data_IF_416760434690
#
_entry.id   IF_416760434690
#
_cell.length_a   1.000
_cell.length_b   1.000
_cell.length_c   1.000
_cell.angle_alpha   90.00
_cell.angle_beta   90.00
_cell.angle_gamma   90.00
#
_symmetry.space_group_name_H-M   'P 1'
#
loop_
_entity.id
_entity.type
_entity.pdbx_description
1 polymer ?
#
# COMPACT_ATOMS: atom_id res chain seq x y z
N UNK A 1 -11.19 -4.60 12.56
CA UNK A 1 -11.99 -5.35 12.01
C UNK A 1 -13.48 -4.23 12.24
N UNK A 2 -13.71 -3.26 12.87
CA UNK A 2 -14.58 -2.53 13.20
C UNK A 2 -14.97 -2.08 11.60
N UNK A 3 -14.41 -0.82 10.90
CA UNK A 3 -14.47 -0.79 9.73
C UNK A 3 -14.69 -1.67 8.60
N UNK A 4 -14.55 -2.89 8.75
CA UNK A 4 -15.01 -3.70 7.92
C UNK A 4 -15.88 -4.09 8.09
N UNK A 5 -16.61 -4.32 9.20
CA UNK A 5 -18.45 -4.81 10.04
C UNK A 5 -18.82 -3.24 9.41
N UNK A 6 -18.22 -1.63 9.64
CA UNK A 6 -19.02 -1.11 8.72
C UNK A 6 -19.48 -0.97 7.48
N UNK A 7 -18.24 -0.99 6.59
CA UNK A 7 -18.34 -1.49 5.81
C UNK A 7 -19.62 -1.91 4.56
N UNK A 8 -19.32 -3.59 5.26
CA UNK A 8 -20.33 -4.61 5.31
C UNK A 8 -21.82 -4.27 5.49
N UNK A 9 -22.01 -3.74 6.65
CA UNK A 9 -23.19 -3.37 6.94
C UNK A 9 -23.99 -1.78 6.20
N UNK A 10 -23.09 -0.88 5.63
CA UNK A 10 -23.29 -0.27 4.81
C UNK A 10 -23.73 -0.09 3.46
N UNK A 11 -22.91 -1.08 2.68
CA UNK A 11 -22.94 -1.17 1.55
C UNK A 11 -22.81 -2.90 0.97
N UNK A 12 -23.20 -3.58 2.17
CA UNK A 12 -22.74 -4.76 1.32
C UNK A 12 -21.94 -5.48 0.94
N UNK A 13 -20.48 -5.24 0.63
CA UNK A 13 -19.55 -5.42 -0.07
C UNK A 13 -18.47 -4.40 0.36
N UNK A 14 -17.24 -5.06 0.48
CA UNK A 14 -15.74 -3.78 0.43
C UNK A 14 -14.99 -4.95 0.00
N UNK A 15 -13.83 -4.28 -0.55
CA UNK A 15 -12.40 -4.94 -1.24
C UNK A 15 -11.48 -4.14 -0.26
N UNK A 16 -10.24 -5.34 0.18
CA UNK A 16 -9.55 -4.85 0.86
C UNK A 16 -8.25 -5.20 0.21
N UNK A 17 -7.73 -4.36 -0.23
CA UNK A 17 -6.04 -4.39 -1.24
C UNK A 17 -4.51 -4.67 0.18
N UNK A 18 -4.44 -5.11 0.07
CA UNK A 18 -2.59 -5.48 1.22
C UNK A 18 -1.45 -5.32 0.55
N UNK A 19 -0.54 -4.47 0.75
CA UNK A 19 0.36 -4.63 0.48
C UNK A 19 1.45 -6.17 0.55
N UNK A 20 2.16 -6.28 -0.32
CA UNK A 20 3.17 -7.76 0.28
C UNK A 20 3.86 -7.43 1.66
N UNK A 21 4.58 -6.75 1.95
CA UNK A 21 4.91 -6.20 2.74
C UNK A 21 4.66 -5.73 4.03
N UNK A 22 3.28 -5.58 4.47
CA UNK A 22 2.35 -4.74 5.13
C UNK A 22 2.44 -5.85 6.23
N UNK A 23 2.37 -5.45 7.41
CA UNK A 23 1.80 -6.38 8.76
C UNK A 23 2.70 -7.29 9.16
N UNK A 24 3.79 -7.38 8.86
CA UNK A 24 5.11 -8.82 8.83
C UNK A 24 5.17 -9.05 10.08
N UNK A 25 5.08 -8.10 11.27
CA UNK A 25 5.18 -7.95 12.70
C UNK A 25 3.93 -8.96 13.25
N UNK A 26 2.78 -8.98 12.33
CA UNK A 26 1.34 -9.96 12.85
C UNK A 26 2.05 -11.54 12.42
N UNK A 27 2.84 -11.35 11.34
CA UNK A 27 3.00 -12.98 10.48
C UNK A 27 3.69 -13.68 10.77
N UNK A 28 4.01 -13.73 12.32
CA UNK A 28 5.02 -14.89 12.90
C UNK A 28 5.98 -15.67 12.64
N UNK A 29 6.98 -14.63 11.90
CA UNK A 29 8.03 -15.40 11.49
C UNK A 29 8.57 -14.93 12.59
N UNK A 30 9.28 -16.19 13.15
CA UNK A 30 9.92 -16.18 14.25
C UNK A 30 11.94 -15.51 13.54
N UNK A 31 11.84 -14.63 14.37
CA UNK A 31 13.29 -13.48 14.05
C UNK A 31 15.03 -14.23 14.16
N UNK A 32 14.65 -15.42 14.95
CA UNK A 32 16.07 -16.45 14.51
C UNK A 32 15.81 -17.00 13.41
N UNK A 33 14.82 -16.83 12.47
CA UNK A 33 14.94 -17.99 11.37
C UNK A 33 14.78 -16.94 9.81
N UNK A 34 15.87 -16.48 9.49
CA UNK A 34 15.86 -15.43 7.98
C UNK A 34 15.67 -16.73 7.25
N UNK A 35 14.62 -16.89 6.69
CA UNK A 35 14.45 -17.34 5.60
C UNK A 35 15.00 -16.56 4.61
N UNK A 36 15.69 -16.73 3.71
CA UNK A 36 16.12 -16.43 2.41
C UNK A 36 14.86 -16.72 1.16
N UNK A 37 14.61 -16.45 0.02
CA UNK A 37 14.32 -16.38 -1.12
C UNK A 37 15.44 -17.06 -2.03
N UNK A 38 14.80 -17.87 -3.45
CA UNK A 38 16.24 -17.95 -4.18
C UNK A 38 17.05 -16.64 -4.40
N UNK A 39 16.55 -15.74 -4.14
CA UNK A 39 17.29 -14.20 -5.14
C UNK A 39 17.96 -13.83 -3.88
N UNK A 40 17.77 -14.48 -2.43
CA UNK A 40 18.95 -13.76 -1.41
C UNK A 40 17.51 -12.74 -0.69
N UNK A 41 16.57 -12.47 -0.90
CA UNK A 41 15.75 -11.74 -0.17
C UNK A 41 15.00 -12.50 0.85
N UNK A 42 14.58 -11.71 1.83
CA UNK A 42 13.82 -11.69 3.48
C UNK A 42 12.96 -12.27 2.91
N UNK A 43 12.42 -13.39 2.96
CA UNK A 43 11.11 -14.14 2.33
C UNK A 43 9.88 -13.46 3.57
N UNK A 44 9.32 -12.64 2.91
CA UNK A 44 8.16 -12.22 3.81
C UNK A 44 7.20 -13.34 3.83
N UNK A 45 5.92 -12.97 5.14
CA UNK A 45 4.87 -13.68 4.90
C UNK A 45 3.36 -13.64 5.09
N UNK A 46 2.73 -14.59 4.56
CA UNK A 46 1.32 -14.27 3.90
C UNK A 46 0.20 -13.32 4.65
N UNK A 47 0.92 -12.14 4.56
CA UNK A 47 0.01 -11.25 5.30
C UNK A 47 -1.89 -10.98 4.38
N UNK A 48 -1.70 -11.64 3.39
CA UNK A 48 -3.53 -11.41 2.68
C UNK A 48 -3.84 -12.94 3.68
N UNK A 49 -3.47 -14.18 3.55
CA UNK A 49 -3.94 -14.90 4.10
C UNK A 49 -4.39 -14.88 5.42
N UNK A 50 -3.36 -14.02 6.26
CA UNK A 50 -3.70 -14.12 7.73
C UNK A 50 -4.55 -13.18 7.89
N UNK A 51 -5.05 -12.08 6.83
CA UNK A 51 -6.18 -11.16 7.27
C UNK A 51 -7.67 -11.78 7.04
N UNK A 52 -7.38 -13.12 6.06
CA UNK A 52 -8.44 -13.77 5.41
C UNK A 52 -8.90 -14.77 6.78
N UNK A 53 -8.03 -15.41 7.40
CA UNK A 53 -7.82 -16.51 8.29
C UNK A 53 -8.22 -15.76 9.33
N UNK A 54 -8.28 -14.62 10.13
CA UNK A 54 -8.58 -13.35 11.11
C UNK A 54 -10.12 -12.80 11.01
N UNK A 55 -10.08 -12.20 9.87
CA UNK A 55 -11.78 -12.08 9.01
C UNK A 55 -12.66 -13.27 9.57
N UNK A 56 -12.29 -14.49 9.01
CA UNK A 56 -13.23 -15.09 8.73
C UNK A 56 -13.89 -15.97 10.56
N UNK A 57 -12.19 -16.15 11.23
CA UNK A 57 -12.53 -16.51 12.46
C UNK A 57 -13.68 -15.78 13.45
N UNK A 58 -13.36 -14.24 13.24
CA UNK A 58 -14.09 -13.20 14.14
C UNK A 58 -15.76 -13.11 13.73
N UNK A 59 -15.88 -13.81 12.10
CA UNK A 59 -16.99 -13.13 12.25
C UNK A 59 -18.09 -14.46 12.39
N UNK A 60 -17.26 -15.91 12.25
CA UNK A 60 -17.87 -16.72 12.86
C UNK A 60 -17.83 -17.09 14.29
N UNK A 61 -17.04 -15.79 15.04
CA UNK A 61 -17.22 -16.24 16.35
C UNK A 61 -18.63 -14.91 16.52
N UNK A 62 -19.04 -14.07 16.33
CA UNK A 62 -19.96 -13.30 15.81
C UNK A 62 -21.56 -13.88 15.41
N UNK A 63 -21.51 -15.28 14.82
CA UNK A 63 -22.44 -15.80 14.06
C UNK A 63 -22.90 -15.44 13.00
N UNK A 64 -22.25 -14.59 12.17
CA UNK A 64 -22.29 -14.05 10.94
C UNK A 64 -21.84 -14.51 9.79
N UNK A 65 -22.11 -14.91 8.58
CA UNK A 65 -21.75 -15.50 7.46
C UNK A 65 -21.04 -14.50 6.64
N UNK A 66 -19.81 -14.67 5.92
CA UNK A 66 -19.38 -13.65 4.93
C UNK A 66 -18.45 -14.65 4.02
N UNK A 67 -19.01 -14.53 2.77
CA UNK A 67 -18.29 -14.78 1.25
C UNK A 67 -17.49 -14.14 1.38
N UNK A 68 -15.68 -14.59 1.47
CA UNK A 68 -14.75 -13.94 1.26
C UNK A 68 -13.72 -14.99 -0.11
N UNK A 69 -13.59 -14.20 -1.03
CA UNK A 69 -12.19 -14.64 -1.29
C UNK A 69 -11.17 -14.02 -1.86
N UNK A 70 -10.16 -14.56 -1.47
CA UNK A 70 -8.87 -14.15 -1.54
C UNK A 70 -8.00 -14.29 -3.11
N UNK A 71 -7.44 -13.05 -3.37
CA UNK A 71 -6.99 -13.24 -4.55
C UNK A 71 -5.08 -12.82 -4.64
N UNK A 72 -4.59 -13.69 -4.94
CA UNK A 72 -3.52 -13.00 -5.50
C UNK A 72 -2.59 -12.68 -6.67
N UNK A 73 -3.03 -11.27 -7.05
CA UNK A 73 -2.99 -10.75 -8.16
C UNK A 73 -1.31 -10.74 -8.76
N UNK A 74 -0.42 -11.65 -8.57
CA UNK A 74 0.73 -11.49 -8.77
C UNK A 74 0.95 -11.54 -10.46
N UNK A 75 0.55 -12.86 -10.89
CA UNK A 75 0.82 -13.45 -12.22
C UNK A 75 -0.19 -12.77 -13.15
N UNK A 76 -1.32 -11.77 -12.65
CA UNK A 76 -2.27 -11.41 -12.95
C UNK A 76 -2.15 -10.07 -13.72
N UNK A 77 -1.22 -9.53 -12.64
CA UNK A 77 -0.46 -8.29 -12.80
C UNK A 77 0.71 -8.33 -13.75
N UNK A 78 1.33 -9.02 -13.81
CA UNK A 78 2.06 -9.13 -15.13
C UNK A 78 2.05 -9.66 -16.36
N UNK A 79 0.93 -10.17 -16.58
CA UNK A 79 0.63 -10.57 -17.47
C UNK A 79 -0.60 -9.35 -18.40
N UNK A 80 -0.77 -8.22 -17.77
CA UNK A 80 -1.63 -6.74 -18.35
C UNK A 80 -0.89 -6.77 -19.40
N UNK A 81 -1.67 -6.32 -20.86
CA UNK A 81 -0.77 -5.67 -21.93
C UNK A 81 -0.71 -3.87 -21.66
N UNK A 82 0.87 -3.74 -21.50
CA UNK A 82 0.90 -2.71 -21.59
C UNK A 82 0.08 -1.40 -22.24
N UNK A 83 -0.63 -0.34 -21.93
CA UNK A 83 -1.36 0.72 -22.26
C UNK A 83 -0.28 1.71 -23.22
N UNK A 84 -0.92 2.87 -23.95
CA UNK A 84 0.20 3.91 -24.99
C UNK A 84 0.93 4.24 -24.09
N UNK A 85 0.87 5.01 -23.17
CA UNK A 85 1.73 5.56 -22.39
C UNK A 85 2.81 4.99 -21.53
N UNK A 86 2.42 3.60 -21.15
CA UNK A 86 3.60 3.10 -20.67
C UNK A 86 4.44 2.50 -21.59
N UNK A 87 4.29 2.08 -23.20
CA UNK A 87 4.43 1.56 -24.57
C UNK A 87 6.15 3.45 -24.86
N UNK A 88 5.11 3.95 -24.50
CA UNK A 88 6.11 5.01 -24.92
C UNK A 88 7.27 5.24 -23.66
N UNK A 89 7.32 5.32 -22.88
CA UNK A 89 7.92 5.34 -21.28
C UNK A 89 8.81 3.78 -21.41
N UNK A 90 8.28 3.03 -21.83
CA UNK A 90 9.31 1.60 -21.82
C UNK A 90 10.53 1.83 -23.04
N UNK A 91 9.67 2.01 -24.17
CA UNK A 91 10.42 2.97 -25.34
C UNK A 91 11.86 3.63 -25.21
N UNK A 92 11.36 4.76 -24.61
CA UNK A 92 12.54 5.99 -24.09
C UNK A 92 13.43 5.34 -22.98
N UNK A 93 12.76 4.58 -22.35
CA UNK A 93 13.86 3.88 -21.35
C UNK A 93 14.83 2.98 -22.06
N UNK A 94 14.49 2.27 -22.86
CA UNK A 94 15.27 1.21 -23.41
C UNK A 94 16.19 1.92 -24.17
N UNK A 95 15.97 2.67 -25.12
CA UNK A 95 16.30 3.84 -25.89
C UNK A 95 17.67 3.84 -24.72
N UNK A 96 17.27 4.60 -23.83
CA UNK A 96 18.74 5.46 -22.79
C UNK A 96 19.30 4.46 -22.63
N UNK A 97 18.89 3.37 -22.20
CA UNK A 97 19.74 2.10 -21.78
C UNK A 97 20.95 1.95 -22.54
N UNK A 98 20.52 1.92 -24.10
CA UNK A 98 20.87 0.98 -25.04
C UNK A 98 22.22 2.10 -25.10
N UNK A 99 22.02 3.58 -25.60
CA UNK A 99 22.44 4.81 -25.71
C UNK A 99 23.60 4.52 -24.38
N UNK A 100 23.33 4.38 -23.66
CA UNK A 100 24.18 4.21 -22.58
C UNK A 100 25.25 3.02 -22.30
N UNK A 101 24.93 1.87 -23.10
CA UNK A 101 25.88 1.10 -22.90
C UNK A 101 26.99 1.51 -23.75
N UNK A 102 25.93 2.30 -25.10
CA UNK A 102 27.19 2.15 -26.59
C UNK A 102 28.01 3.22 -26.05
N UNK A 103 27.67 4.21 -25.18
CA UNK A 103 28.51 4.96 -24.28
C UNK A 103 29.85 4.90 -23.30
N UNK A 104 29.71 3.48 -23.50
CA UNK A 104 30.58 2.79 -22.25
C UNK A 104 30.60 2.66 -20.55
N UNK A 105 28.99 3.30 -20.43
CA UNK A 105 28.57 2.95 -19.03
C UNK A 105 28.20 1.46 -18.98
N UNK A 106 28.69 1.02 -17.67
CA UNK A 106 27.98 0.29 -17.08
C UNK A 106 27.46 0.30 -15.49
N UNK A 107 27.17 -0.83 -14.89
CA UNK A 107 26.40 -0.70 -13.67
C UNK A 107 25.61 0.24 -13.14
N UNK A 108 25.24 0.48 -14.04
CA UNK A 108 23.56 1.74 -13.58
C UNK A 108 22.38 0.91 -14.29
N UNK A 109 21.24 1.59 -14.17
CA UNK A 109 19.82 1.61 -14.56
C UNK A 109 19.52 3.08 -15.24
N UNK A 110 18.43 2.96 -15.68
CA UNK A 110 17.91 4.12 -16.21
C UNK A 110 16.49 4.26 -15.79
N UNK A 111 15.93 5.46 -15.60
CA UNK A 111 15.08 5.88 -14.38
C UNK A 111 14.36 7.54 -15.09
N UNK A 112 13.42 8.09 -14.35
CA UNK A 112 12.39 8.75 -14.24
C UNK A 112 13.28 9.79 -13.00
N UNK A 113 13.73 11.32 -13.55
CA UNK A 113 14.07 11.86 -12.48
C UNK A 113 13.62 13.23 -12.95
N UNK A 114 12.85 14.17 -11.82
CA UNK A 114 12.27 15.63 -12.46
C UNK A 114 11.93 15.27 -13.85
N UNK A 115 11.09 14.31 -14.25
CA UNK A 115 10.59 14.87 -15.88
C UNK A 115 11.45 14.31 -17.14
N UNK A 116 13.08 13.75 -16.49
CA UNK A 116 13.85 13.41 -16.91
C UNK A 116 14.61 12.01 -16.99
N UNK A 117 14.67 11.31 -18.02
CA UNK A 117 15.46 10.09 -17.63
C UNK A 117 17.47 10.58 -17.51
N UNK A 118 17.56 9.72 -16.50
CA UNK A 118 18.94 9.73 -15.55
C UNK A 118 19.45 8.30 -15.70
N UNK A 119 20.49 7.88 -15.68
CA UNK A 119 21.48 7.12 -15.68
C UNK A 119 22.07 7.39 -14.10
N UNK A 120 21.45 5.80 -13.28
CA UNK A 120 21.25 5.72 -12.29
C UNK A 120 22.22 4.95 -11.66
N UNK A 121 23.86 4.43 -10.58
CA UNK A 121 24.05 3.76 -10.66
C UNK A 121 23.30 2.73 -9.64
N UNK A 122 23.89 1.50 -10.05
CA UNK A 122 23.19 0.54 -8.88
C UNK A 122 23.33 0.18 -7.89
N UNK A 123 24.44 0.88 -7.42
CA UNK A 123 24.91 1.12 -5.71
C UNK A 123 24.17 2.05 -5.29
N UNK A 124 23.57 3.09 -6.05
CA UNK A 124 22.56 3.87 -4.73
C UNK A 124 21.15 2.98 -5.18
N UNK A 125 20.39 2.43 -5.78
CA UNK A 125 19.44 2.00 -5.93
C UNK A 125 19.25 0.72 -5.00
N UNK A 126 20.08 -0.54 -4.65
CA UNK A 126 20.24 -1.60 -3.64
C UNK A 126 20.24 -0.88 -2.35
N UNK A 127 21.11 0.27 -2.05
CA UNK A 127 21.01 0.91 -0.79
C UNK A 127 19.91 1.79 -0.62
N UNK A 128 18.80 1.89 -1.25
CA UNK A 128 17.53 2.69 -0.97
C UNK A 128 16.53 1.25 -0.80
N UNK A 129 15.89 0.84 0.15
CA UNK A 129 14.82 0.56 0.51
C UNK A 129 13.26 1.15 -0.09
N UNK A 130 12.62 0.69 -1.17
CA UNK A 130 11.56 1.63 -1.17
C UNK A 130 10.26 0.85 -0.20
N UNK A 131 9.65 1.82 0.60
CA UNK A 131 8.73 1.57 1.45
C UNK A 131 8.04 3.00 0.95
N UNK A 132 6.41 2.75 1.63
CA UNK A 132 5.39 3.38 1.20
C UNK A 132 5.86 4.33 2.46
N UNK A 133 5.57 5.84 1.64
CA UNK A 133 5.48 6.92 2.90
C UNK A 133 4.44 7.60 2.84
N UNK A 134 3.86 7.59 4.09
CA UNK A 134 2.78 7.97 4.23
C UNK A 134 2.34 9.76 4.42
N UNK A 135 3.42 9.80 4.08
CA UNK A 135 3.39 11.62 4.10
C UNK A 135 3.48 12.28 2.83
N UNK A 136 3.99 11.04 2.10
CA UNK A 136 3.92 11.87 0.43
C UNK A 136 2.38 11.95 -0.08
N UNK A 137 2.31 12.67 -1.15
CA UNK A 137 1.19 13.15 -1.87
C UNK A 137 0.42 11.63 -2.66
N UNK A 138 1.16 10.88 -2.66
CA UNK A 138 0.67 9.43 -3.65
C UNK A 138 -0.22 8.64 -2.18
N UNK A 139 0.44 8.55 -1.42
CA UNK A 139 -0.65 8.11 -0.10
C UNK A 139 -1.92 8.92 0.24
N UNK A 140 -2.10 10.48 0.60
CA UNK A 140 -2.85 11.39 0.62
C UNK A 140 -3.99 11.06 -0.56
N UNK A 141 -3.12 10.86 -1.92
CA UNK A 141 -3.84 11.00 -2.92
C UNK A 141 -4.73 9.02 -2.75
N UNK A 142 -4.75 8.20 -2.70
CA UNK A 142 -4.96 7.10 -2.25
C UNK A 142 -6.30 7.54 -1.17
N UNK A 143 -5.97 7.87 -0.41
CA UNK A 143 -6.73 8.19 1.14
C UNK A 143 -8.09 8.66 0.57
N UNK A 144 -8.25 9.99 0.19
CA UNK A 144 -8.71 10.65 -0.27
C UNK A 144 -9.53 9.83 -1.80
N UNK A 145 -9.07 9.42 -2.40
CA UNK A 145 -10.10 8.91 -4.22
C UNK A 145 -10.61 7.17 -3.23
N UNK A 146 -9.97 6.88 -2.39
CA UNK A 146 -10.83 5.58 -1.90
C UNK A 146 -11.79 6.30 -1.06
N UNK A 147 -11.77 7.36 -0.53
CA UNK A 147 -12.63 7.68 0.59
C UNK A 147 -12.50 6.84 2.02
N UNK A 148 -11.10 6.24 2.80
CA UNK A 148 -10.87 5.06 3.28
C UNK A 148 -10.50 6.31 4.45
N UNK A 149 -10.84 5.73 6.09
CA UNK A 149 -10.10 6.36 6.93
C UNK A 149 -8.70 6.19 6.96
N UNK A 150 -8.17 7.75 7.46
CA UNK A 150 -6.50 7.52 7.58
C UNK A 150 -6.09 6.71 8.74
N UNK A 151 -5.97 5.45 8.42
CA UNK A 151 -5.31 4.66 10.01
C UNK A 151 -4.14 4.89 10.83
N UNK A 152 -3.00 5.88 9.54
CA UNK A 152 -1.94 6.07 10.65
C UNK A 152 -2.34 6.93 11.64
N UNK A 153 -1.11 6.37 12.77
CA UNK A 153 -1.11 6.84 14.10
C UNK A 153 -0.50 8.39 13.45
N UNK A 154 -1.01 9.26 13.31
CA UNK A 154 -1.01 10.62 13.48
C UNK A 154 -0.01 11.77 14.36
N UNK A 155 0.92 11.86 14.68
CA UNK A 155 2.09 12.46 15.41
C UNK A 155 1.81 14.23 14.83
N UNK A 156 0.55 14.21 15.27
CA UNK A 156 0.17 15.67 14.60
C UNK A 156 0.94 16.50 15.81
N UNK A 157 1.92 17.26 15.79
CA UNK A 157 2.30 18.52 16.59
C UNK A 157 1.27 19.03 17.60
N UNK A 158 1.31 19.39 18.55
CA UNK A 158 0.16 19.89 19.52
C UNK A 158 0.34 21.71 19.09
N UNK A 159 -1.00 21.68 18.47
CA UNK A 159 -0.74 23.13 17.91
C UNK A 159 -1.24 23.23 15.96
N UNK A 160 -1.06 22.17 15.72
CA UNK A 160 -1.36 22.53 14.03
C UNK A 160 -2.75 22.24 13.45
N UNK A 161 -3.31 23.49 13.71
CA UNK A 161 -4.77 23.29 12.54
C UNK A 161 -4.54 23.45 11.60
N UNK A 162 -4.61 22.22 10.66
CA UNK A 162 -4.80 21.71 9.22
C UNK A 162 -5.63 22.35 8.99
N UNK A 163 -5.77 23.23 7.48
CA UNK A 163 -6.54 23.26 6.77
C UNK A 163 -8.12 22.23 6.68
N UNK A 164 -9.07 22.32 7.29
CA UNK A 164 -10.04 21.39 7.42
C UNK A 164 -10.20 19.95 7.57
N UNK A 165 -10.43 20.03 8.73
CA UNK A 165 -10.91 18.57 8.69
C UNK A 165 -12.63 18.05 7.85
N UNK A 166 -12.14 17.67 6.88
CA UNK A 166 -13.64 17.19 5.77
C UNK A 166 -14.13 15.58 6.47
N UNK A 167 -13.39 15.50 7.19
CA UNK A 167 -13.95 13.91 7.67
C UNK A 167 -13.77 13.90 9.55
N UNK A 168 -14.65 15.42 10.30
CA UNK A 168 -15.03 14.94 11.46
C UNK A 168 -16.40 14.32 10.78
N UNK A 169 -16.63 13.76 11.50
CA UNK A 169 -18.26 12.79 12.03
C UNK A 169 -19.04 13.82 12.61
N UNK A 170 -20.39 14.39 12.83
CA UNK A 170 -20.56 15.20 13.38
C UNK A 170 -20.77 14.29 15.09
N UNK A 171 -20.20 14.60 15.92
CA UNK A 171 -20.46 13.79 17.32
C UNK A 171 -21.61 14.88 17.23
N UNK A 172 -22.45 13.32 17.98
CA UNK A 172 -23.97 13.99 18.38
C UNK A 172 -23.71 14.67 19.62
N UNK A 173 -24.01 15.63 19.94
CA UNK A 173 -24.82 16.42 20.62
C UNK A 173 -25.49 16.17 21.35
N UNK A 174 -25.25 15.45 22.09
CA UNK A 174 -26.70 15.03 23.45
C UNK A 174 -27.07 16.33 24.08
N UNK A 175 -28.01 16.78 23.63
CA UNK A 175 -28.34 18.20 24.46
C UNK A 175 -29.20 17.79 25.95
N UNK A 176 -27.99 18.29 26.95
CA UNK A 176 -28.34 18.07 28.62
C UNK A 176 -29.68 19.39 28.08
N UNK A 177 -31.12 19.13 27.89
CA UNK A 177 -31.77 20.05 28.50
C UNK A 177 -31.98 20.34 30.20
N UNK A 178 -31.71 21.20 30.60
CA UNK A 178 -31.99 21.22 31.83
C UNK A 178 -33.03 22.06 32.08
N UNK A 179 -34.00 21.39 32.86
CA UNK A 179 -35.39 22.33 32.83
C UNK A 179 -34.92 22.51 34.28
N UNK A 180 -35.11 23.68 34.02
CA UNK A 180 -35.64 25.02 35.45
C UNK A 180 -36.41 25.95 34.96
#
# INVERSE_FOLDING_TARGET
MEYVAKCLSERGKMVLVVAEGAGQEYVGNDPSVEQLDASGNKKLGDIGHFLYEEIESTWKKQGMEVSMKYIDPTYMIRAVASNASDNIYCTLLAHSAVHGAFAGYTGFTVGPIHGRHAYIPMTEIVTAQKQVDLRDRMWSRLVNSTGQPDFSPRNIPKGFQGPCNIYSSPQSQSSQESIL
#
